data_IF_450106825484
#
_entry.id   IF_450106825484
#
_cell.length_a   1.000
_cell.length_b   1.000
_cell.length_c   1.000
_cell.angle_alpha   90.00
_cell.angle_beta   90.00
_cell.angle_gamma   90.00
#
_symmetry.space_group_name_H-M   'P 1'
#
loop_
_entity.id
_entity.type
_entity.pdbx_description
1 polymer ?
#
# COMPACT_ATOMS: atom_id res chain seq x y z
N UNK A 1 4.26 6.41 -24.98
CA UNK A 1 4.12 4.81 -24.43
C UNK A 1 3.47 5.12 -22.84
N UNK A 2 3.55 6.24 -22.32
CA UNK A 2 2.93 6.18 -21.09
C UNK A 2 1.28 6.47 -20.93
N UNK A 3 0.70 7.22 -21.91
CA UNK A 3 -0.75 7.38 -22.19
C UNK A 3 -1.58 5.81 -22.26
N UNK A 4 -0.86 5.01 -23.00
CA UNK A 4 -1.66 3.88 -23.11
C UNK A 4 -1.91 2.56 -22.08
N UNK A 5 -0.58 3.20 -20.99
CA UNK A 5 -1.09 1.97 -19.59
C UNK A 5 -2.25 2.75 -19.28
N UNK A 6 -3.06 3.85 -19.42
CA UNK A 6 -4.64 4.07 -19.06
C UNK A 6 -5.53 3.34 -19.09
N UNK A 7 -5.43 2.65 -20.13
CA UNK A 7 -6.77 2.22 -21.02
C UNK A 7 -6.74 0.97 -19.98
N UNK A 8 -8.52 0.48 -20.39
CA UNK A 8 -8.83 -0.43 -19.39
C UNK A 8 -8.49 -2.09 -19.72
N UNK A 9 -8.30 -1.40 -21.23
CA UNK A 9 -7.87 -3.16 -22.00
C UNK A 9 -6.19 -3.49 -22.09
N UNK A 10 -5.60 -2.83 -21.37
CA UNK A 10 -4.08 -2.83 -21.61
C UNK A 10 -3.43 -4.55 -21.46
N UNK A 11 -4.21 -4.89 -20.67
CA UNK A 11 -3.82 -6.49 -20.68
C UNK A 11 -3.60 -7.39 -21.91
N UNK A 12 -4.73 -6.46 -22.87
CA UNK A 12 -4.16 -7.50 -23.91
C UNK A 12 -3.22 -7.17 -24.84
N UNK A 13 -2.60 -6.15 -24.70
CA UNK A 13 -1.41 -5.60 -25.71
C UNK A 13 -0.24 -5.32 -24.79
N UNK A 14 -0.48 -5.85 -23.53
CA UNK A 14 0.63 -5.56 -22.34
C UNK A 14 2.19 -5.65 -22.42
N UNK A 15 2.37 -7.12 -22.93
CA UNK A 15 3.65 -7.48 -23.13
C UNK A 15 3.89 -6.88 -25.22
N UNK A 16 3.12 -6.57 -26.02
CA UNK A 16 3.88 -5.69 -27.17
C UNK A 16 4.16 -4.65 -26.58
N UNK A 17 3.52 -3.68 -25.66
CA UNK A 17 3.82 -2.09 -25.16
C UNK A 17 4.86 -2.32 -24.55
N UNK A 18 5.17 -3.38 -23.38
CA UNK A 18 6.53 -3.74 -22.57
C UNK A 18 7.58 -4.03 -23.37
N UNK A 19 7.31 -4.62 -24.47
CA UNK A 19 9.12 -4.79 -25.80
C UNK A 19 8.98 -3.65 -26.42
N UNK A 20 8.33 -3.02 -26.32
CA UNK A 20 8.27 -1.53 -27.40
C UNK A 20 8.81 -0.25 -25.90
N UNK A 21 8.27 -0.40 -24.77
CA UNK A 21 9.24 -0.01 -23.64
C UNK A 21 10.64 -0.37 -23.97
N UNK A 22 10.96 -1.28 -23.62
CA UNK A 22 12.43 -1.56 -23.47
C UNK A 22 13.17 -1.64 -24.60
N UNK A 23 12.64 -1.73 -25.74
CA UNK A 23 13.38 -1.02 -27.20
C UNK A 23 14.17 0.43 -26.66
N UNK A 24 13.07 1.16 -26.93
CA UNK A 24 13.31 2.54 -26.20
C UNK A 24 14.24 2.56 -25.35
N UNK A 25 14.39 2.03 -23.99
CA UNK A 25 15.35 1.96 -22.99
C UNK A 25 16.35 1.65 -23.59
N UNK A 26 16.80 0.08 -24.08
CA UNK A 26 17.97 0.13 -25.22
C UNK A 26 18.64 0.62 -25.86
N UNK A 27 17.92 1.97 -25.88
CA UNK A 27 18.54 3.05 -27.08
C UNK A 27 18.77 4.24 -26.60
N UNK A 28 17.65 4.35 -25.51
CA UNK A 28 18.23 5.94 -24.60
C UNK A 28 17.98 5.38 -23.19
N UNK A 29 18.87 4.93 -22.11
CA UNK A 29 18.60 4.67 -20.67
C UNK A 29 18.18 5.36 -20.13
N UNK A 30 18.09 7.01 -20.30
CA UNK A 30 17.45 8.45 -20.37
C UNK A 30 16.21 8.46 -19.57
N UNK A 31 15.51 7.78 -20.77
CA UNK A 31 13.68 7.46 -20.84
C UNK A 31 13.30 6.66 -19.59
N UNK A 32 14.04 5.82 -18.86
CA UNK A 32 13.69 4.79 -17.81
C UNK A 32 13.04 6.28 -16.66
N UNK A 33 13.90 6.91 -16.13
CA UNK A 33 13.30 7.49 -15.03
C UNK A 33 11.54 8.73 -15.48
N UNK A 34 11.52 9.14 -16.78
CA UNK A 34 10.44 9.44 -16.94
C UNK A 34 9.33 8.88 -16.96
N UNK A 35 9.48 7.31 -17.64
CA UNK A 35 8.62 6.00 -17.73
C UNK A 35 8.12 5.85 -16.31
N UNK A 36 9.39 5.60 -15.30
CA UNK A 36 9.10 5.02 -14.15
C UNK A 36 8.23 6.19 -13.74
N UNK A 37 8.42 7.35 -13.24
CA UNK A 37 7.26 8.71 -13.08
C UNK A 37 6.46 8.35 -13.64
N UNK A 38 5.83 8.02 -15.31
CA UNK A 38 4.80 8.35 -15.87
C UNK A 38 4.23 6.71 -14.94
N UNK A 39 4.87 5.13 -14.53
CA UNK A 39 4.11 4.03 -14.72
C UNK A 39 3.63 4.88 -13.03
N UNK A 40 4.39 5.22 -12.22
CA UNK A 40 3.93 5.41 -10.65
C UNK A 40 3.09 6.16 -10.43
N UNK A 41 2.84 7.55 -11.35
CA UNK A 41 1.81 8.64 -11.49
C UNK A 41 0.32 8.03 -11.86
N UNK A 42 0.39 6.38 -12.64
CA UNK A 42 -0.95 6.31 -13.71
C UNK A 42 -1.14 4.97 -12.71
N UNK A 43 -0.54 4.87 -11.42
CA UNK A 43 -0.81 3.09 -10.79
C UNK A 43 -2.55 2.91 -10.93
N UNK A 44 -2.50 1.96 -11.75
CA UNK A 44 -3.92 1.01 -11.57
C UNK A 44 -4.62 1.11 -10.40
N UNK A 45 -6.45 1.83 -9.97
CA UNK A 45 -6.63 1.12 -8.70
C UNK A 45 -8.15 0.41 -9.00
N UNK A 46 -8.41 -0.40 -8.14
CA UNK A 46 -9.62 -1.41 -8.36
C UNK A 46 -8.90 -2.45 -9.74
N UNK A 47 -7.92 -2.53 -10.49
CA UNK A 47 -7.82 -3.41 -10.94
C UNK A 47 -6.37 -4.35 -11.02
N UNK A 48 -6.18 -5.42 -10.50
CA UNK A 48 -5.54 -6.17 -9.80
C UNK A 48 -4.61 -6.78 -10.98
N UNK A 49 -5.14 -7.58 -12.04
CA UNK A 49 -4.80 -7.32 -13.03
C UNK A 49 -3.36 -6.52 -13.61
N UNK A 50 -4.04 -5.38 -13.76
CA UNK A 50 -3.71 -4.37 -14.00
C UNK A 50 -2.12 -3.92 -13.53
N UNK A 51 -2.16 -3.95 -11.55
CA UNK A 51 -1.76 -3.54 -10.83
C UNK A 51 -0.33 -4.47 -11.00
N UNK A 52 -0.38 -5.72 -11.16
CA UNK A 52 0.36 -7.09 -11.76
C UNK A 52 0.97 -6.88 -12.72
N UNK A 53 0.44 -6.51 -13.81
CA UNK A 53 1.16 -6.07 -14.98
C UNK A 53 2.62 -4.79 -14.82
N UNK A 54 1.36 -3.65 -13.80
CA UNK A 54 2.57 -2.44 -13.71
C UNK A 54 3.71 -2.83 -13.35
N UNK A 55 3.61 -3.43 -12.07
CA UNK A 55 4.48 -4.50 -11.04
C UNK A 55 5.71 -5.29 -12.05
N UNK A 56 5.64 -5.64 -13.19
CA UNK A 56 5.91 -6.59 -13.83
C UNK A 56 7.15 -5.52 -14.85
N UNK A 57 6.03 -4.43 -15.78
CA UNK A 57 6.90 -3.17 -16.20
C UNK A 57 7.88 -2.41 -15.27
N UNK A 58 7.28 -2.60 -14.09
CA UNK A 58 8.34 -1.31 -13.46
C UNK A 58 9.52 -1.93 -12.83
N UNK A 59 9.44 -3.43 -12.57
CA UNK A 59 10.49 -4.12 -12.41
C UNK A 59 11.89 -4.31 -13.60
N UNK A 60 11.23 -4.28 -14.97
CA UNK A 60 12.10 -4.24 -15.95
C UNK A 60 12.83 -3.09 -16.24
N UNK A 61 12.01 -2.40 -16.44
CA UNK A 61 12.62 -0.82 -16.49
C UNK A 61 13.64 -0.06 -15.65
N UNK A 62 13.29 -0.74 -13.79
CA UNK A 62 14.27 -0.84 -12.99
C UNK A 62 15.52 -1.31 -13.14
N UNK A 63 16.18 -2.15 -14.15
CA UNK A 63 17.26 -3.27 -14.15
C UNK A 63 17.72 -2.10 -14.72
N UNK A 64 17.18 -1.39 -15.91
CA UNK A 64 18.10 -1.03 -16.51
C UNK A 64 18.45 0.61 -16.44
N UNK A 65 17.60 1.42 -15.23
CA UNK A 65 17.77 2.52 -14.98
C UNK A 65 19.05 2.83 -14.35
N UNK A 66 19.60 4.05 -14.54
CA UNK A 66 20.91 4.51 -13.95
C UNK A 66 20.79 5.18 -12.05
N UNK A 67 21.36 4.13 -11.24
CA UNK A 67 21.28 4.46 -9.83
C UNK A 67 21.03 5.28 -9.66
N UNK A 68 22.01 6.58 -9.88
CA UNK A 68 22.38 7.79 -9.82
C UNK A 68 21.39 8.73 -9.76
N UNK A 69 20.41 8.36 -10.60
CA UNK A 69 18.71 9.45 -11.19
C UNK A 69 17.75 8.82 -10.33
N UNK A 70 17.87 7.54 -9.50
CA UNK A 70 17.11 6.67 -8.94
C UNK A 70 16.40 7.70 -7.98
N UNK A 71 17.29 8.34 -7.09
CA UNK A 71 17.04 9.08 -5.37
C UNK A 71 16.07 9.43 -5.78
N UNK A 72 15.32 10.45 -5.97
CA UNK A 72 13.71 10.68 -6.22
C UNK A 72 12.62 9.93 -6.36
N UNK A 73 13.10 9.50 -7.14
CA UNK A 73 12.27 8.35 -7.34
C UNK A 73 11.83 7.04 -5.83
N UNK A 74 13.23 6.64 -5.20
CA UNK A 74 13.27 5.79 -4.23
C UNK A 74 11.93 6.01 -3.14
N UNK A 75 11.86 7.29 -2.62
CA UNK A 75 10.18 7.64 -1.81
C UNK A 75 9.59 6.67 -2.08
N UNK A 76 8.91 7.38 -3.44
CA UNK A 76 7.46 6.75 -4.23
C UNK A 76 7.38 5.28 -4.93
N UNK A 77 8.41 4.82 -5.00
CA UNK A 77 8.84 3.32 -5.25
C UNK A 77 8.60 2.37 -4.21
N UNK A 78 9.13 2.64 -3.21
CA UNK A 78 9.31 2.26 -2.07
C UNK A 78 7.80 2.22 -1.06
N UNK A 79 7.30 3.46 -0.85
CA UNK A 79 6.24 3.65 -0.40
C UNK A 79 4.76 3.15 -1.19
N UNK A 80 5.33 2.72 -2.67
CA UNK A 80 4.08 2.03 -3.56
C UNK A 80 4.62 0.55 -3.44
N UNK A 81 4.97 -0.38 -3.33
CA UNK A 81 5.69 -1.48 -3.03
C UNK A 81 4.85 -2.07 -1.19
N UNK A 82 5.66 -0.92 -0.22
CA UNK A 82 5.03 -1.50 0.67
C UNK A 82 3.50 -1.53 0.82
N UNK A 83 3.10 -0.85 -0.22
CA UNK A 83 1.33 -0.70 0.05
C UNK A 83 1.04 -1.99 -1.15
N UNK A 84 1.50 -2.35 -1.82
CA UNK A 84 1.38 -3.32 -2.33
C UNK A 84 1.43 -4.35 -1.71
N UNK A 85 2.33 -5.00 -1.11
CA UNK A 85 2.82 -6.25 -0.13
C UNK A 85 1.80 -5.97 0.94
N UNK A 86 1.34 -4.84 1.50
CA UNK A 86 0.50 -4.95 2.83
C UNK A 86 -1.06 -5.44 2.01
N UNK A 87 -1.27 -5.27 0.80
CA UNK A 87 -2.61 -4.96 0.21
C UNK A 87 -3.43 -6.55 0.71
N UNK A 88 -4.64 -6.28 0.25
CA UNK A 88 -5.56 -7.63 0.84
C UNK A 88 -5.23 -8.59 -0.68
N UNK A 89 -5.13 -7.97 -1.39
CA UNK A 89 -5.08 -8.96 -3.14
C UNK A 89 -3.49 -9.88 -3.05
N UNK A 90 -3.75 -11.05 -2.49
CA UNK A 90 -2.82 -11.99 -2.84
C UNK A 90 -1.71 -11.95 -3.98
N UNK A 91 -2.00 -11.69 -5.18
CA UNK A 91 -1.55 -11.72 -6.45
C UNK A 91 -0.94 -10.83 -6.50
N UNK A 92 -1.24 -9.64 -6.04
CA UNK A 92 -0.38 -8.38 -6.12
C UNK A 92 0.79 -7.96 -5.15
N UNK A 93 0.52 -9.04 -3.94
CA UNK A 93 1.38 -8.88 -2.66
C UNK A 93 2.88 -9.56 -3.12
N UNK A 94 1.88 -10.91 -3.71
CA UNK A 94 3.08 -11.72 -4.14
C UNK A 94 4.19 -11.41 -5.18
N UNK A 95 3.63 -10.46 -6.67
CA UNK A 95 4.06 -9.93 -7.47
C UNK A 95 4.94 -9.35 -7.10
N UNK A 96 4.78 -8.12 -5.72
CA UNK A 96 5.73 -7.46 -5.50
C UNK A 96 6.66 -7.80 -4.30
N UNK A 97 6.82 -9.07 -3.63
CA UNK A 97 7.47 -9.17 -2.94
C UNK A 97 8.62 -9.97 -3.72
N UNK A 98 8.51 -10.53 -5.12
CA UNK A 98 9.45 -10.83 -6.24
C UNK A 98 10.47 -9.59 -6.46
N UNK A 99 10.07 -8.58 -6.18
CA UNK A 99 11.20 -7.32 -6.41
C UNK A 99 12.25 -7.76 -5.13
N UNK A 100 11.97 -8.34 -3.80
CA UNK A 100 13.43 -8.59 -3.20
C UNK A 100 14.34 -10.03 -3.17
N UNK A 101 13.55 -10.81 -4.25
CA UNK A 101 14.16 -11.93 -4.89
C UNK A 101 15.72 -11.54 -6.04
N UNK A 102 14.92 -10.08 -6.48
CA UNK A 102 15.67 -9.49 -7.52
C UNK A 102 17.52 -8.98 -6.88
N UNK A 103 18.85 -9.64 -7.43
CA UNK A 103 19.87 -9.14 -6.64
C UNK A 103 19.95 -7.37 -6.74
N UNK A 104 19.90 -6.92 -7.99
CA UNK A 104 19.79 -5.80 -8.37
C UNK A 104 19.38 -4.61 -7.54
N UNK A 105 17.76 -4.92 -7.44
CA UNK A 105 16.94 -4.44 -6.43
C UNK A 105 17.80 -4.42 -5.22
N UNK A 106 17.86 -5.46 -4.18
CA UNK A 106 18.71 -5.65 -3.28
C UNK A 106 19.99 -4.67 -2.98
N UNK A 107 20.41 -4.13 -4.02
CA UNK A 107 21.86 -3.55 -4.06
C UNK A 107 20.88 -2.16 -4.24
N UNK A 108 20.10 -1.93 -5.03
CA UNK A 108 19.18 -0.43 -4.54
C UNK A 108 19.06 -0.26 -3.17
N UNK A 109 18.45 -1.49 -2.54
CA UNK A 109 17.96 -1.46 -1.23
C UNK A 109 18.66 -1.13 -0.18
N UNK A 110 20.21 -1.60 -0.51
CA UNK A 110 21.51 -1.60 0.00
C UNK A 110 22.22 -0.05 0.09
N UNK A 111 21.83 0.12 -0.79
CA UNK A 111 22.22 1.95 -1.34
C UNK A 111 21.53 3.07 -0.73
N UNK A 112 20.03 2.64 -0.71
CA UNK A 112 18.96 3.72 0.15
C UNK A 112 18.75 3.37 1.84
N UNK A 113 19.50 2.73 2.19
CA UNK A 113 18.97 1.98 3.30
C UNK A 113 18.12 2.72 4.30
N UNK A 114 18.66 4.00 4.42
CA UNK A 114 18.96 5.17 5.26
C UNK A 114 17.15 5.80 5.19
N UNK A 115 16.48 5.63 3.83
CA UNK A 115 15.33 6.16 3.36
C UNK A 115 14.26 5.05 3.44
N UNK A 116 14.54 3.64 2.98
CA UNK A 116 13.82 2.54 2.41
C UNK A 116 13.37 1.99 3.75
N UNK A 117 14.42 1.86 4.70
CA UNK A 117 14.10 0.79 5.62
C UNK A 117 13.17 1.48 6.45
N UNK A 118 12.93 2.68 6.82
CA UNK A 118 11.87 3.27 7.62
C UNK A 118 10.11 2.95 7.21
N UNK A 119 10.61 2.61 5.76
CA UNK A 119 9.27 2.43 4.89
C UNK A 119 8.99 1.00 4.86
N UNK A 120 9.67 0.02 4.93
CA UNK A 120 9.34 -1.32 4.43
C UNK A 120 9.46 -2.38 5.93
N UNK A 121 11.00 -1.90 6.58
CA UNK A 121 10.86 -3.35 7.71
C UNK A 121 9.44 -2.96 9.29
N UNK A 122 9.29 -1.88 9.06
CA UNK A 122 7.63 -2.18 10.15
C UNK A 122 6.75 -2.65 9.10
N UNK A 123 6.53 -2.74 7.89
CA UNK A 123 5.69 -3.10 7.16
C UNK A 123 5.93 -4.54 6.98
N UNK A 124 7.10 -4.96 6.73
CA UNK A 124 7.14 -6.02 7.17
C UNK A 124 7.32 -7.29 8.15
N UNK A 125 7.19 -7.04 8.77
CA UNK A 125 7.44 -7.14 10.49
C UNK A 125 6.46 -7.45 10.93
N UNK A 126 5.15 -6.36 10.88
CA UNK A 126 3.94 -6.76 11.24
C UNK A 126 3.25 -7.77 10.74
N UNK A 127 3.34 -7.85 9.34
CA UNK A 127 2.93 -8.73 8.24
C UNK A 127 3.53 -10.42 8.18
N UNK A 128 5.12 -10.02 8.51
CA UNK A 128 5.29 -11.58 8.85
C UNK A 128 5.04 -12.46 10.14
N UNK A 129 4.10 -11.50 11.25
CA UNK A 129 3.40 -12.05 12.25
C UNK A 129 2.06 -12.06 11.96
N UNK A 130 1.28 -10.87 10.89
CA UNK A 130 0.01 -11.29 10.89
C UNK A 130 -0.69 -11.51 9.52
N UNK A 131 0.36 -11.75 8.85
CA UNK A 131 -0.53 -12.28 7.39
C UNK A 131 -1.40 -13.78 7.68
N UNK A 132 -2.49 -13.00 6.61
CA UNK A 132 -3.41 -14.58 6.86
C UNK A 132 -3.00 -15.90 5.86
N UNK A 133 -2.17 -15.38 4.68
CA UNK A 133 -1.44 -16.07 3.76
C UNK A 133 -0.08 -16.53 4.55
N UNK A 134 -0.75 -18.20 4.91
CA UNK A 134 0.84 -18.43 5.28
C UNK A 134 1.92 -18.72 4.18
N UNK A 135 2.04 -18.89 3.05
CA UNK A 135 3.55 -19.03 2.43
C UNK A 135 3.82 -17.76 2.06
N UNK A 136 3.01 -16.45 1.79
CA UNK A 136 3.46 -15.38 1.80
C UNK A 136 3.90 -15.23 3.21
N UNK A 137 3.48 -15.60 4.38
CA UNK A 137 4.05 -15.20 5.81
C UNK A 137 5.87 -15.88 5.87
N UNK A 138 5.68 -17.00 5.28
CA UNK A 138 7.37 -17.51 5.23
C UNK A 138 8.13 -16.57 4.77
N UNK A 139 7.71 -16.11 3.06
CA UNK A 139 8.34 -15.03 2.42
C UNK A 139 9.16 -13.65 2.77
N UNK A 140 7.82 -13.50 3.53
CA UNK A 140 7.61 -12.09 4.08
C UNK A 140 8.58 -12.51 5.50
N UNK A 141 9.11 -13.42 6.54
CA UNK A 141 10.10 -14.06 7.14
C UNK A 141 11.72 -14.11 6.66
N UNK A 142 11.55 -14.77 5.66
CA UNK A 142 13.11 -14.81 4.64
C UNK A 142 13.06 -13.48 4.44
N UNK A 143 12.42 -12.88 3.52
CA UNK A 143 12.66 -11.03 3.57
C UNK A 143 13.45 -10.41 4.92
N UNK A 144 12.65 -11.11 6.07
CA UNK A 144 12.75 -10.35 7.08
C UNK A 144 14.21 -10.22 8.15
N UNK A 145 14.66 -11.36 7.89
CA UNK A 145 15.99 -11.73 7.52
C UNK A 145 16.92 -11.23 6.91
N UNK A 146 16.54 -11.65 5.49
CA UNK A 146 17.88 -10.58 4.76
C UNK A 146 18.06 -9.48 5.13
N UNK A 147 16.79 -8.33 5.26
CA UNK A 147 16.86 -7.09 5.82
C UNK A 147 17.61 -7.12 7.02
N UNK A 148 17.63 -7.84 7.93
CA UNK A 148 18.48 -7.68 9.15
C UNK A 148 20.11 -7.88 9.22
N UNK A 149 20.37 -8.76 7.69
CA UNK A 149 21.67 -9.14 7.53
C UNK A 149 22.24 -8.27 6.50
N UNK A 150 21.38 -7.48 5.81
CA UNK A 150 21.95 -6.31 5.47
C UNK A 150 22.36 -5.08 5.93
N UNK A 151 21.76 -4.41 7.23
CA UNK A 151 22.40 -3.75 8.10
C UNK A 151 21.72 -3.68 9.53
N UNK A 152 21.82 -4.43 10.62
CA UNK A 152 21.42 -4.74 11.80
C UNK A 152 21.06 -3.40 12.39
N UNK A 153 22.11 -2.61 12.61
CA UNK A 153 21.43 -1.29 13.13
C UNK A 153 20.44 -0.15 12.84
N UNK A 154 20.84 -0.43 11.17
CA UNK A 154 19.40 0.23 10.35
C UNK A 154 17.96 -0.41 10.59
N UNK A 155 18.36 -1.95 10.47
CA UNK A 155 16.96 -2.80 10.91
C UNK A 155 15.99 -1.98 12.27
N UNK A 156 16.97 -2.36 13.30
CA UNK A 156 16.32 -2.25 14.56
C UNK A 156 16.10 -0.51 14.69
N UNK A 157 16.61 0.76 14.08
CA UNK A 157 16.37 1.81 13.85
C UNK A 157 15.05 2.21 13.60
N UNK A 158 14.72 1.62 12.38
CA UNK A 158 13.81 1.44 11.03
C UNK A 158 12.37 0.96 11.89
N UNK A 159 12.77 0.00 12.71
CA UNK A 159 11.39 -0.29 13.54
C UNK A 159 11.14 0.66 14.82
N UNK A 160 12.08 1.47 15.33
CA UNK A 160 11.74 2.25 16.00
C UNK A 160 11.11 3.10 15.77
N UNK A 161 11.54 4.46 14.77
CA UNK A 161 11.11 5.01 14.03
C UNK A 161 10.36 5.08 13.00
N UNK A 162 9.91 3.72 12.25
CA UNK A 162 8.90 3.21 11.31
C UNK A 162 7.55 3.46 12.12
N UNK A 163 6.58 4.18 10.87
CA UNK A 163 4.99 3.50 10.93
C UNK A 163 4.80 2.60 10.80
N UNK A 164 4.22 1.91 11.59
CA UNK A 164 3.30 0.83 11.37
C UNK A 164 1.84 1.05 10.73
N UNK A 165 1.32 2.37 10.51
CA UNK A 165 -0.23 2.18 10.01
C UNK A 165 -0.05 1.69 8.16
N UNK A 166 0.89 1.59 7.72
CA UNK A 166 0.32 0.78 6.57
C UNK A 166 -0.36 -0.17 6.37
N UNK A 167 0.81 -1.17 7.51
CA UNK A 167 0.51 -2.62 7.75
C UNK A 167 -0.88 -2.65 8.63
N UNK A 168 -0.87 -2.18 9.45
CA UNK A 168 -2.47 -1.82 10.39
C UNK A 168 -3.44 -1.45 9.23
N UNK A 169 -3.28 -0.64 8.53
CA UNK A 169 -4.39 0.00 7.81
C UNK A 169 -5.28 -1.16 6.68
N UNK A 170 -4.95 -2.26 6.52
CA UNK A 170 -5.15 -3.53 5.74
C UNK A 170 -5.53 -4.70 7.30
N UNK A 171 -4.92 -4.58 7.93
CA UNK A 171 -5.97 -5.56 9.31
C UNK A 171 -6.97 -5.41 9.60
N UNK A 172 -8.04 -6.24 9.74
CA UNK A 172 -9.15 -6.80 10.23
C UNK A 172 -9.15 -5.64 11.32
N UNK A 173 -8.15 -5.37 12.16
CA UNK A 173 -8.70 -4.51 13.24
C UNK A 173 -8.57 -3.34 13.62
N UNK A 174 -8.04 -3.23 12.45
CA UNK A 174 -8.02 -1.11 12.13
C UNK A 174 -8.89 -0.77 11.12
N UNK A 175 -9.82 -1.53 9.99
CA UNK A 175 -10.64 -0.96 9.47
C UNK A 175 -11.60 -0.29 10.41
N UNK A 176 -12.05 -0.15 11.42
CA UNK A 176 -12.73 0.41 11.89
C UNK A 176 -12.36 1.48 12.72
N UNK A 177 -10.91 1.91 12.08
CA UNK A 177 -10.79 3.42 12.57
C UNK A 177 -11.23 4.41 13.77
N UNK A 178 -11.79 3.86 14.37
CA UNK A 178 -12.33 4.41 15.99
C UNK A 178 -12.23 5.55 16.34
N UNK A 179 -11.02 6.05 16.29
CA UNK A 179 -10.39 7.73 17.07
C UNK A 179 -10.75 8.39 16.03
N UNK A 180 -10.57 8.27 13.97
CA UNK A 180 -10.63 8.77 13.30
C UNK A 180 -12.24 9.06 13.24
N UNK A 181 -12.97 7.91 13.48
CA UNK A 181 -14.34 7.95 13.61
C UNK A 181 -15.05 9.34 14.83
N UNK A 182 -14.38 8.96 16.17
CA UNK A 182 -14.90 9.56 17.17
C UNK A 182 -15.01 11.69 16.60
N UNK A 183 -13.70 11.68 16.47
CA UNK A 183 -13.44 13.24 15.53
C UNK A 183 -14.19 13.45 14.47
N UNK A 184 -14.76 13.01 14.16
CA UNK A 184 -15.65 13.03 12.73
C UNK A 184 -16.90 13.26 13.32
N UNK A 185 -17.36 12.41 14.36
CA UNK A 185 -18.79 12.32 14.85
C UNK A 185 -18.73 13.90 15.97
N UNK A 186 -17.52 14.09 17.01
CA UNK A 186 -17.60 15.27 17.20
C UNK A 186 -17.65 16.95 16.34
N UNK A 187 -17.43 16.55 15.64
CA UNK A 187 -17.61 17.30 13.93
C UNK A 187 -19.08 17.74 13.88
N UNK A 188 -19.57 16.95 13.35
CA UNK A 188 -21.07 16.69 13.28
C UNK A 188 -21.98 17.21 14.55
N UNK A 189 -21.57 16.86 15.45
CA UNK A 189 -22.35 17.00 16.96
C UNK A 189 -22.16 18.89 17.13
N UNK A 190 -20.88 19.41 16.83
CA UNK A 190 -20.61 20.43 17.13
C UNK A 190 -21.37 21.59 15.97
N UNK A 191 -21.66 21.04 15.11
CA UNK A 191 -22.55 21.43 13.99
C UNK A 191 -23.90 21.54 14.07
N UNK A 192 -24.56 20.31 14.64
CA UNK A 192 -25.83 19.91 15.02
C UNK A 192 -25.97 20.85 16.17
N UNK A 193 -25.14 20.82 17.23
CA UNK A 193 -25.50 22.06 18.45
C UNK A 193 -25.60 23.49 17.76
N UNK A 194 -24.54 24.14 16.95
CA UNK A 194 -24.98 24.79 16.21
C UNK A 194 -26.02 25.40 15.47
N UNK A 195 -26.40 24.48 14.39
CA UNK A 195 -28.16 24.35 13.67
C UNK A 195 -28.80 24.61 14.61
N UNK A 196 -29.08 24.10 15.53
CA UNK A 196 -30.35 24.11 16.79
C UNK A 196 -30.21 25.27 17.93
N UNK A 197 -29.21 25.82 17.70
CA UNK A 197 -29.03 27.57 18.50
C UNK A 197 -29.37 28.37 17.38
N UNK A 198 -29.22 28.09 15.97
CA UNK A 198 -30.24 28.58 15.49
C UNK A 198 -31.51 28.82 14.50
N UNK A 199 -31.82 27.53 14.91
CA UNK A 199 -33.17 27.62 14.24
C UNK A 199 -33.44 26.19 15.56
N UNK A 200 -35.10 26.59 15.99
CA UNK A 200 -35.54 25.51 16.94
C UNK A 200 -36.25 24.54 16.79
N UNK A 201 -36.62 24.78 15.35
CA UNK A 201 -37.14 23.69 14.80
C UNK A 201 -36.26 22.70 14.06
N UNK A 202 -35.18 22.82 14.28
CA UNK A 202 -33.77 21.85 13.78
C UNK A 202 -33.75 20.55 14.40
N UNK A 203 -33.93 19.57 13.89
CA UNK A 203 -34.08 17.86 13.82
C UNK A 203 -33.04 17.53 13.21
N UNK A 204 -32.34 17.14 14.27
CA UNK A 204 -30.73 16.79 13.56
C UNK A 204 -30.93 14.93 13.06
N UNK A 205 -30.36 14.29 11.58
CA UNK A 205 -30.90 13.39 10.87
C UNK A 205 -30.76 12.00 11.69
N UNK A 206 -32.11 11.41 11.05
CA UNK A 206 -31.72 9.66 11.89
C UNK A 206 -30.41 9.00 11.48
N UNK A 207 -29.52 9.02 12.46
CA UNK A 207 -28.18 7.73 12.06
C UNK A 207 -28.74 6.63 11.72
N UNK A 208 -28.10 5.93 10.11
CA UNK A 208 -28.94 4.50 10.18
C UNK A 208 -28.55 3.45 10.93
N UNK A 209 -26.96 3.69 11.38
CA UNK A 209 -26.53 2.59 12.43
C UNK A 209 -27.02 2.86 13.79
N UNK A 210 -27.82 2.36 14.78
CA UNK A 210 -27.70 2.30 15.94
C UNK A 210 -28.08 0.99 16.15
N UNK A 211 -27.68 0.80 17.41
CA UNK A 211 -27.30 -0.67 18.42
C UNK A 211 -28.39 -1.62 17.70
N UNK A 212 -29.48 -0.97 18.40
CA UNK A 212 -30.86 -2.13 17.57
C UNK A 212 -30.78 -2.58 16.51
N UNK A 213 -30.14 -1.79 15.40
CA UNK A 213 -29.98 -2.44 13.92
C UNK A 213 -28.53 -3.34 14.05
N UNK A 214 -27.69 -3.67 15.09
CA UNK A 214 -26.62 -4.35 14.69
C UNK A 214 -26.81 -5.89 15.11
N UNK A 215 -26.80 -6.70 14.09
CA UNK A 215 -26.94 -7.68 14.00
C UNK A 215 -25.66 -8.53 14.26
N UNK A 216 -25.56 -10.17 14.88
CA UNK A 216 -24.28 -10.14 15.46
C UNK A 216 -23.89 -10.12 16.76
N UNK A 217 -23.45 -11.34 17.75
CA UNK A 217 -22.52 -11.16 18.81
C UNK A 217 -21.54 -10.30 18.58
N UNK A 218 -20.07 -10.59 18.03
CA UNK A 218 -18.83 -10.66 18.31
C UNK A 218 -18.58 -10.25 16.51
N UNK A 219 -17.17 -9.65 16.11
CA UNK A 219 -16.78 -9.42 14.86
C UNK A 219 -15.88 -10.57 14.38
N UNK A 220 -14.90 -10.13 13.62
CA UNK A 220 -13.87 -11.19 12.88
C UNK A 220 -12.65 -11.53 13.77
N UNK A 221 -12.56 -10.38 14.90
CA UNK A 221 -11.57 -10.34 15.89
C UNK A 221 -12.15 -10.65 17.25
N UNK A 222 -13.05 -11.70 17.11
CA UNK A 222 -14.08 -11.76 18.71
C UNK A 222 -14.12 -10.90 19.26
N UNK A 223 -14.13 -9.17 18.79
CA UNK A 223 -14.83 -8.25 19.69
C UNK A 223 -16.40 -8.01 19.46
N UNK A 224 -16.94 -7.55 20.40
CA UNK A 224 -18.79 -7.42 20.69
C UNK A 224 -18.67 -6.42 19.91
N UNK A 225 -20.09 -6.37 18.98
CA UNK A 225 -20.96 -5.59 18.24
C UNK A 225 -21.46 -4.76 18.54
N UNK A 226 -21.36 -3.38 18.36
CA UNK A 226 -21.68 -1.99 18.35
C UNK A 226 -21.86 -1.20 16.80
N UNK A 227 -22.70 0.28 17.29
CA UNK A 227 -22.87 0.81 16.47
C UNK A 227 -22.06 1.45 16.13
N UNK A 228 -20.57 1.54 16.75
CA UNK A 228 -19.74 2.54 17.05
C UNK A 228 -18.28 1.84 16.02
N UNK A 229 -18.19 0.52 16.40
CA UNK A 229 -17.36 -1.16 15.41
C UNK A 229 -18.13 -1.46 14.45
N UNK A 230 -18.87 -1.43 13.59
CA UNK A 230 -19.45 -1.88 12.18
C UNK A 230 -18.44 -1.47 11.16
N UNK A 231 -18.68 -2.46 10.11
CA UNK A 231 -17.70 -2.30 8.81
C UNK A 231 -19.23 -1.68 8.25
N UNK A 232 -18.47 -0.45 8.10
CA UNK A 232 -19.54 -0.56 6.76
C UNK A 232 -19.45 -1.37 5.50
N UNK A 233 -20.74 -2.23 4.79
CA UNK A 233 -20.64 -2.96 3.50
C UNK A 233 -20.03 -1.99 2.61
N UNK A 234 -18.86 -2.49 1.77
CA UNK A 234 -18.10 -1.81 0.92
C UNK A 234 -18.69 -2.04 -0.47
#
# INVERSE_FOLDING_TARGET
MIPLHKVQTTHIFHEQLLRCSMLFLSKNHALAIPLMEGLLRYWPFGNSVKETLYLTELQEVLEVCELAKLEPLIPKLFKRLARCISGPQLQVADRAMCFFENDYFLGILRTFKQVTFPMVVPVIVELAETHWHKILQESLNALKVILKEIDPVAFDRALQTGSRDLARANSLGTMHNLPARATTEAKWDALAAKAKAIDPRFKAPCVPYVDSHVVGLNNMNGIMLTSQNLIPPT
#
